data_IF_032825549735
#
_entry.id   IF_032825549735
#
_cell.length_a   1.000
_cell.length_b   1.000
_cell.length_c   1.000
_cell.angle_alpha   90.00
_cell.angle_beta   90.00
_cell.angle_gamma   90.00
#
_symmetry.space_group_name_H-M   'P 1'
#
loop_
_entity.id
_entity.type
_entity.pdbx_description
1 polymer ?
#
# COMPACT_ATOMS: atom_id res chain seq x y z
N UNK A 1 24.47 39.15 -10.66
CA UNK A 1 25.00 39.03 -8.91
C UNK A 1 24.82 37.72 -8.29
N UNK A 2 25.06 38.07 -7.30
CA UNK A 2 25.17 36.71 -6.25
C UNK A 2 23.37 35.70 -6.43
N UNK A 3 22.66 36.60 -6.85
CA UNK A 3 21.33 35.50 -6.64
C UNK A 3 21.37 34.54 -7.90
N UNK A 4 21.71 35.22 -8.96
CA UNK A 4 22.13 34.81 -10.33
C UNK A 4 23.20 33.54 -10.35
N UNK A 5 24.10 33.62 -9.37
CA UNK A 5 24.99 32.53 -9.39
C UNK A 5 24.62 31.33 -8.25
N UNK A 6 24.00 31.65 -7.38
CA UNK A 6 23.06 30.65 -6.35
C UNK A 6 21.93 29.76 -7.40
N UNK A 7 21.16 30.04 -8.26
CA UNK A 7 20.22 29.51 -8.89
C UNK A 7 21.02 29.15 -9.95
N UNK A 8 22.10 29.52 -10.95
CA UNK A 8 22.84 28.47 -11.72
C UNK A 8 23.59 27.49 -10.95
N UNK A 9 23.83 27.23 -9.66
CA UNK A 9 24.34 26.44 -9.12
C UNK A 9 23.67 25.41 -8.69
N UNK A 10 22.34 25.82 -8.27
CA UNK A 10 20.94 25.07 -7.93
C UNK A 10 20.45 23.99 -9.02
N UNK A 11 20.39 24.63 -10.27
CA UNK A 11 20.26 23.86 -11.67
C UNK A 11 21.22 22.87 -11.62
N UNK A 12 22.45 23.02 -11.95
CA UNK A 12 23.89 21.92 -11.96
C UNK A 12 23.76 20.91 -11.59
N UNK A 13 23.31 21.10 -9.89
CA UNK A 13 22.79 20.12 -8.89
C UNK A 13 21.79 19.18 -9.15
N UNK A 14 20.68 19.98 -9.17
CA UNK A 14 20.07 18.98 -9.98
C UNK A 14 20.68 18.17 -11.40
N UNK A 15 20.90 18.86 -12.78
CA UNK A 15 21.11 18.00 -13.41
C UNK A 15 22.17 16.99 -13.17
N UNK A 16 23.12 17.20 -12.17
CA UNK A 16 24.11 16.00 -12.07
C UNK A 16 23.76 14.90 -11.58
N UNK A 17 22.87 15.05 -10.53
CA UNK A 17 21.87 14.15 -10.24
C UNK A 17 20.81 13.21 -11.15
N UNK A 18 20.40 14.50 -12.05
CA UNK A 18 19.23 13.40 -13.16
C UNK A 18 20.52 12.72 -13.85
N UNK A 19 21.93 13.27 -14.06
CA UNK A 19 22.66 12.20 -15.01
C UNK A 19 22.82 10.99 -14.53
N UNK A 20 22.89 11.04 -13.01
CA UNK A 20 23.00 9.37 -12.13
C UNK A 20 22.08 8.94 -12.10
N UNK A 21 21.05 9.25 -11.97
CA UNK A 21 19.67 8.71 -11.38
C UNK A 21 17.79 9.34 -12.48
N UNK A 22 17.93 8.62 -13.59
CA UNK A 22 16.94 9.77 -14.41
C UNK A 22 15.50 10.09 -13.93
N UNK A 23 15.41 9.81 -12.58
CA UNK A 23 14.15 10.26 -11.65
C UNK A 23 14.48 10.48 -10.22
N UNK A 24 14.50 11.31 -9.51
CA UNK A 24 14.75 11.91 -8.64
C UNK A 24 13.74 12.62 -7.50
N UNK A 25 13.39 11.69 -6.30
CA UNK A 25 12.45 11.97 -5.32
C UNK A 25 12.10 13.56 -5.05
N UNK A 26 11.06 14.47 -5.15
CA UNK A 26 10.77 16.04 -4.57
C UNK A 26 11.34 15.60 -3.13
N UNK A 27 11.49 15.17 -2.27
CA UNK A 27 12.24 15.51 -0.98
C UNK A 27 13.91 15.73 -0.86
N UNK A 28 14.40 14.48 -1.89
CA UNK A 28 15.70 14.60 -1.74
C UNK A 28 16.17 16.02 -2.51
N UNK A 29 15.31 16.49 -3.85
CA UNK A 29 15.57 17.14 -4.47
C UNK A 29 15.80 18.54 -4.10
N UNK A 30 14.59 18.72 -3.07
CA UNK A 30 14.69 20.35 -2.15
C UNK A 30 15.21 20.21 -0.92
N UNK A 31 15.31 19.00 0.20
CA UNK A 31 16.08 18.95 1.17
C UNK A 31 17.36 18.79 1.00
N UNK A 32 18.10 17.78 0.58
CA UNK A 32 19.25 17.23 -0.01
C UNK A 32 19.83 17.86 -0.87
N UNK A 33 19.03 18.04 -1.67
CA UNK A 33 20.07 18.81 -2.77
C UNK A 33 20.27 20.55 -2.80
N UNK A 34 19.13 20.87 -1.64
CA UNK A 34 18.96 22.12 -1.85
C UNK A 34 18.76 22.83 -2.60
N UNK A 35 17.78 22.35 -3.52
CA UNK A 35 17.13 22.86 -4.77
C UNK A 35 15.40 23.61 -4.28
N UNK A 36 14.99 25.01 -4.78
CA UNK A 36 14.20 25.30 -4.42
C UNK A 36 13.08 24.81 -5.31
N UNK A 37 11.97 24.73 -4.99
CA UNK A 37 11.07 24.34 -5.80
C UNK A 37 10.50 25.83 -6.99
N UNK A 38 11.25 27.03 -6.63
CA UNK A 38 10.88 28.11 -7.68
C UNK A 38 12.05 27.52 -8.56
N UNK A 39 13.25 27.09 -8.52
CA UNK A 39 14.47 26.29 -9.78
C UNK A 39 13.52 25.59 -10.43
N UNK A 40 13.37 24.52 -9.93
CA UNK A 40 12.26 23.11 -9.84
C UNK A 40 11.62 23.71 -11.39
N UNK A 41 10.36 25.08 -10.72
CA UNK A 41 9.30 24.98 -11.71
C UNK A 41 9.78 25.79 -12.80
N UNK A 42 10.54 26.47 -12.84
CA UNK A 42 11.48 27.86 -13.95
C UNK A 42 12.60 26.45 -14.90
N UNK A 43 13.01 25.43 -14.43
CA UNK A 43 13.96 24.31 -15.03
C UNK A 43 12.19 23.41 -16.09
N UNK A 44 11.56 23.32 -15.21
CA UNK A 44 10.06 22.64 -15.94
C UNK A 44 9.48 23.18 -17.00
N UNK A 45 8.99 24.53 -16.85
CA UNK A 45 8.96 25.54 -17.84
C UNK A 45 9.61 25.92 -18.90
N UNK A 46 10.68 25.49 -18.85
CA UNK A 46 11.73 25.51 -19.54
C UNK A 46 12.31 24.51 -20.61
N UNK A 47 11.57 23.37 -20.17
CA UNK A 47 11.36 21.84 -20.59
C UNK A 47 12.59 21.02 -20.77
N UNK A 48 13.74 21.67 -19.50
CA UNK A 48 14.65 21.06 -19.33
C UNK A 48 14.61 19.61 -18.08
N UNK A 49 13.36 19.82 -17.31
CA UNK A 49 12.89 18.86 -16.55
C UNK A 49 11.40 18.50 -16.84
N UNK A 50 10.94 16.99 -16.25
CA UNK A 50 9.35 17.12 -16.27
C UNK A 50 9.00 16.68 -14.58
N UNK A 51 8.40 17.09 -13.84
CA UNK A 51 8.06 17.08 -12.66
C UNK A 51 6.75 16.07 -12.73
N UNK A 52 6.51 15.26 -12.57
CA UNK A 52 5.71 13.90 -12.30
C UNK A 52 4.90 13.96 -10.95
N UNK A 53 3.89 14.45 -11.11
CA UNK A 53 3.07 13.96 -9.96
C UNK A 53 2.87 13.09 -9.69
N UNK A 54 3.31 12.05 -8.93
CA UNK A 54 2.90 10.65 -8.78
C UNK A 54 1.98 10.48 -7.63
N UNK A 55 0.43 9.92 -7.32
CA UNK A 55 -0.18 10.49 -6.35
C UNK A 55 0.31 8.84 -5.30
N UNK A 56 1.36 9.08 -4.65
CA UNK A 56 1.71 8.59 -3.58
C UNK A 56 1.14 8.03 -2.70
N UNK A 57 0.18 7.24 -2.22
CA UNK A 57 -0.44 6.75 -1.04
C UNK A 57 0.55 6.29 -0.01
N UNK A 58 0.55 7.05 1.39
CA UNK A 58 0.95 6.61 2.53
C UNK A 58 0.67 5.25 2.41
N UNK A 59 1.31 4.03 2.69
CA UNK A 59 1.77 2.89 3.13
C UNK A 59 1.71 2.79 4.59
N UNK A 60 1.59 2.52 5.58
CA UNK A 60 1.81 2.70 6.96
C UNK A 60 2.68 1.28 7.20
N UNK A 61 2.83 0.25 6.15
CA UNK A 61 3.21 -0.92 6.33
C UNK A 61 4.64 -1.19 4.99
N UNK A 62 4.75 -0.08 4.61
CA UNK A 62 5.65 0.12 3.20
C UNK A 62 7.31 -0.51 3.70
N UNK A 63 7.52 -0.36 4.63
CA UNK A 63 8.74 -1.00 5.41
C UNK A 63 8.60 -2.50 6.23
N UNK A 64 7.52 -2.65 5.65
CA UNK A 64 7.62 -4.21 5.99
C UNK A 64 8.31 -5.59 4.56
N UNK A 65 8.94 -6.42 4.52
CA UNK A 65 8.99 -6.91 4.01
C UNK A 65 8.47 -8.39 3.66
N UNK A 66 7.97 -8.52 2.82
CA UNK A 66 6.57 -9.49 2.41
C UNK A 66 7.51 -10.75 2.65
N UNK A 67 7.03 -11.34 3.88
CA UNK A 67 7.88 -13.12 3.44
C UNK A 67 6.49 -13.88 3.41
N UNK A 68 6.72 -14.95 2.33
CA UNK A 68 5.67 -15.68 1.70
C UNK A 68 5.36 -16.75 2.88
N UNK A 69 4.02 -16.80 2.96
CA UNK A 69 3.37 -17.50 3.94
C UNK A 69 2.52 -18.42 3.36
N UNK A 70 2.98 -19.80 3.52
CA UNK A 70 2.51 -20.86 3.34
C UNK A 70 1.71 -21.28 4.63
N UNK A 71 0.43 -21.21 3.93
CA UNK A 71 -0.26 -22.05 5.44
C UNK A 71 -1.00 -23.23 4.74
N UNK A 72 -0.68 -24.53 5.62
CA UNK A 72 -1.57 -25.59 5.08
C UNK A 72 -2.62 -25.50 6.05
N UNK A 73 -3.82 -25.27 5.79
CA UNK A 73 -5.13 -25.44 6.51
C UNK A 73 -5.35 -27.17 6.89
N UNK A 74 -5.72 -27.74 7.73
CA UNK A 74 -6.12 -28.55 8.29
C UNK A 74 -7.77 -28.97 8.01
N UNK A 75 -7.99 -30.37 7.79
CA UNK A 75 -8.93 -30.41 7.04
C UNK A 75 -10.54 -29.91 7.70
N UNK A 76 -10.61 -29.64 9.06
CA UNK A 76 -11.71 -28.90 9.15
C UNK A 76 -11.69 -27.14 9.16
N UNK A 77 -10.86 -26.93 8.97
CA UNK A 77 -10.59 -25.69 8.15
C UNK A 77 -11.00 -25.64 6.69
N UNK A 78 -10.06 -26.30 6.37
CA UNK A 78 -10.48 -26.81 4.72
C UNK A 78 -12.14 -26.75 4.67
N UNK A 79 -13.24 -27.36 5.41
CA UNK A 79 -14.21 -27.95 5.05
C UNK A 79 -14.72 -26.27 5.38
N UNK A 80 -14.55 -25.61 6.02
CA UNK A 80 -14.96 -24.71 6.41
C UNK A 80 -14.91 -23.63 5.11
N UNK A 81 -13.79 -23.42 4.59
CA UNK A 81 -13.64 -22.40 3.72
C UNK A 81 -14.38 -23.19 2.32
N UNK A 82 -14.32 -24.50 2.10
CA UNK A 82 -15.25 -24.76 0.65
C UNK A 82 -16.28 -24.95 1.18
N UNK A 83 -17.12 -24.96 2.19
CA UNK A 83 -18.46 -24.47 2.42
C UNK A 83 -19.22 -23.39 1.76
N UNK A 84 -18.29 -22.34 2.47
CA UNK A 84 -18.28 -20.64 2.73
C UNK A 84 -18.41 -20.51 1.05
N UNK A 85 -17.08 -20.85 0.15
CA UNK A 85 -17.29 -21.28 -0.82
C UNK A 85 -17.74 -21.09 -2.02
N UNK A 86 -18.10 -22.69 -1.78
CA UNK A 86 -19.33 -23.73 -2.44
C UNK A 86 -20.49 -22.76 -2.72
N UNK A 87 -21.37 -22.03 -1.60
CA UNK A 87 -22.42 -20.84 -1.62
C UNK A 87 -21.87 -20.02 -2.28
N UNK A 88 -20.57 -19.39 -2.63
CA UNK A 88 -21.04 -18.50 -3.19
C UNK A 88 -20.50 -18.31 -4.50
N UNK A 89 -19.89 -19.58 -4.98
CA UNK A 89 -20.07 -19.98 -6.12
C UNK A 89 -21.30 -19.97 -6.93
N UNK A 90 -22.18 -20.71 -6.00
CA UNK A 90 -23.97 -20.43 -6.66
C UNK A 90 -24.40 -19.76 -6.53
N UNK A 91 -23.83 -17.96 -5.97
CA UNK A 91 -24.71 -17.37 -5.43
C UNK A 91 -25.37 -17.06 -4.65
N UNK A 92 -25.24 -17.65 -3.33
CA UNK A 92 -26.22 -17.71 -2.13
C UNK A 92 -24.25 -16.41 -1.39
N UNK A 93 -25.66 -15.71 -0.75
CA UNK A 93 -24.78 -14.47 -0.49
C UNK A 93 -25.60 -14.33 1.30
N UNK A 94 -25.33 -15.29 2.19
CA UNK A 94 -25.37 -15.79 3.52
C UNK A 94 -24.42 -15.02 4.77
N UNK A 95 -24.81 -14.93 5.51
CA UNK A 95 -23.62 -14.52 6.90
C UNK A 95 -23.25 -16.04 7.46
N UNK A 96 -22.00 -16.28 7.57
CA UNK A 96 -20.90 -17.20 8.43
C UNK A 96 -20.81 -16.83 9.72
N UNK A 97 -20.72 -17.86 10.52
CA UNK A 97 -19.89 -17.54 12.11
C UNK A 97 -19.11 -18.88 12.47
N UNK A 98 -17.60 -18.53 11.88
CA UNK A 98 -16.77 -19.13 12.58
C UNK A 98 -16.41 -19.42 14.05
N UNK A 99 -17.06 -20.43 14.87
CA UNK A 99 -16.88 -20.45 16.05
C UNK A 99 -15.91 -21.51 16.55
N UNK A 100 -15.37 -21.20 17.26
CA UNK A 100 -13.56 -21.73 17.72
C UNK A 100 -12.85 -20.97 18.71
N UNK A 101 -11.95 -22.11 19.71
CA UNK A 101 -11.28 -21.12 20.63
C UNK A 101 -10.48 -20.34 19.97
N UNK A 102 -9.81 -19.72 21.12
CA UNK A 102 -8.66 -19.16 20.61
C UNK A 102 -6.99 -20.05 20.08
N UNK A 103 -6.56 -19.34 19.21
CA UNK A 103 -5.82 -20.14 18.28
C UNK A 103 -6.07 -21.44 17.47
N UNK A 104 -7.21 -21.50 17.78
CA UNK A 104 -7.78 -22.64 17.03
C UNK A 104 -7.78 -22.10 15.13
N UNK A 105 -7.16 -21.12 15.24
CA UNK A 105 -6.43 -21.26 13.12
C UNK A 105 -8.07 -20.15 12.35
N UNK A 106 -8.93 -19.63 13.32
CA UNK A 106 -10.12 -18.87 12.32
C UNK A 106 -9.58 -18.09 11.83
N UNK A 107 -8.05 -17.26 12.04
CA UNK A 107 -7.64 -16.22 11.10
C UNK A 107 -7.30 -16.99 9.80
N UNK A 108 -6.64 -18.36 10.20
CA UNK A 108 -6.32 -18.47 8.42
C UNK A 108 -7.73 -19.22 7.78
N UNK A 109 -8.67 -19.55 8.02
CA UNK A 109 -10.14 -19.74 7.56
C UNK A 109 -10.31 -18.19 6.76
N UNK A 110 -10.78 -17.38 7.42
CA UNK A 110 -11.47 -15.93 6.71
C UNK A 110 -9.59 -15.53 6.03
N UNK A 111 -8.59 -15.31 6.03
CA UNK A 111 -7.78 -15.09 4.83
C UNK A 111 -7.42 -16.11 3.66
N UNK A 112 -7.75 -17.74 3.90
CA UNK A 112 -7.85 -17.98 2.62
C UNK A 112 -9.15 -18.03 1.61
N UNK A 113 -10.87 -17.15 2.68
CA UNK A 113 -11.62 -16.84 1.81
C UNK A 113 -11.37 -15.44 1.57
N UNK A 114 -10.13 -14.80 1.66
CA UNK A 114 -9.92 -13.65 1.19
C UNK A 114 -8.88 -14.00 -0.12
N UNK A 115 -8.07 -14.81 -0.01
CA UNK A 115 -7.90 -15.30 -0.75
C UNK A 115 -8.11 -15.60 -2.06
N UNK A 116 -8.93 -16.55 -2.42
CA UNK A 116 -10.41 -16.60 -3.09
C UNK A 116 -11.25 -15.62 -3.43
N UNK A 117 -11.16 -14.72 -3.17
CA UNK A 117 -12.05 -13.20 -3.74
C UNK A 117 -10.87 -13.02 -4.29
N UNK A 118 -9.89 -12.57 -3.81
CA UNK A 118 -9.19 -11.58 -4.61
C UNK A 118 -8.60 -12.44 -6.37
N UNK A 119 -8.44 -13.52 -5.88
CA UNK A 119 -8.55 -14.61 -7.41
C UNK A 119 -9.52 -14.83 -7.93
N UNK A 120 -10.64 -14.32 -7.81
CA UNK A 120 -11.76 -13.84 -8.52
C UNK A 120 -12.23 -12.61 -8.57
N UNK A 121 -11.23 -11.49 -8.43
CA UNK A 121 -10.99 -10.22 -9.31
C UNK A 121 -11.99 -9.43 -8.05
N UNK A 122 -12.33 -9.33 -6.86
CA UNK A 122 -12.92 -9.44 -5.59
C UNK A 122 -12.22 -8.27 -4.77
N UNK A 123 -12.64 -7.67 -4.02
CA UNK A 123 -11.87 -6.92 -2.61
C UNK A 123 -12.89 -7.84 -1.93
N UNK A 124 -12.64 -7.58 -0.39
CA UNK A 124 -12.67 -7.74 0.86
C UNK A 124 -12.39 -6.77 2.01
N UNK A 125 -13.29 -6.74 3.00
CA UNK A 125 -13.23 -5.61 4.00
C UNK A 125 -13.13 -6.71 5.64
N UNK A 126 -12.22 -6.22 6.31
CA UNK A 126 -11.60 -6.82 7.37
C UNK A 126 -12.68 -5.87 8.99
N UNK A 127 -13.32 -6.15 9.13
CA UNK A 127 -13.38 -5.67 10.50
C UNK A 127 -12.84 -6.19 11.47
N UNK A 128 -11.90 -5.24 12.31
CA UNK A 128 -11.01 -5.82 13.51
C UNK A 128 -11.23 -5.01 14.46
N UNK A 129 -12.02 -5.44 15.74
CA UNK A 129 -11.74 -4.02 17.03
C UNK A 129 -10.24 -3.44 16.74
N UNK A 130 -10.38 -2.51 17.40
CA UNK A 130 -9.26 -1.44 17.25
C UNK A 130 -8.22 -2.20 18.68
N UNK A 131 -8.75 -2.65 19.99
CA UNK A 131 -7.67 -3.34 20.68
C UNK A 131 -7.06 -4.70 20.09
N UNK A 132 -7.51 -5.10 18.76
CA UNK A 132 -7.36 -6.44 18.51
C UNK A 132 -6.21 -6.09 17.19
N UNK A 133 -6.27 -4.90 17.07
CA UNK A 133 -5.03 -4.37 15.63
C UNK A 133 -4.14 -4.20 16.14
N UNK A 134 -3.61 -5.38 16.73
CA UNK A 134 -1.64 -5.31 16.90
C UNK A 134 -1.14 -5.31 15.85
N UNK A 135 0.21 -5.09 15.85
CA UNK A 135 1.30 -4.78 14.56
C UNK A 135 1.47 -6.62 14.38
N UNK A 136 1.06 -6.83 14.90
CA UNK A 136 1.52 -8.58 14.96
C UNK A 136 -0.20 -8.98 13.61
N UNK A 137 -1.06 -8.64 14.33
CA UNK A 137 -2.42 -9.07 13.16
C UNK A 137 -1.97 -8.25 11.58
N UNK A 138 -1.08 -6.92 11.64
CA UNK A 138 -0.90 -6.46 10.43
C UNK A 138 -0.14 -6.89 9.39
N UNK A 139 0.85 -7.61 10.15
CA UNK A 139 1.86 -8.13 9.58
C UNK A 139 1.92 -9.19 9.16
N UNK A 140 0.84 -10.16 9.27
CA UNK A 140 -0.25 -10.93 8.73
C UNK A 140 -0.30 -11.18 7.77
N UNK A 141 -1.70 -9.60 7.93
CA UNK A 141 -2.30 -9.39 6.37
C UNK A 141 -1.24 -9.06 5.46
N UNK A 142 -0.46 -8.56 5.63
CA UNK A 142 1.04 -8.32 5.26
C UNK A 142 1.61 -8.95 4.14
N UNK A 143 2.20 -10.03 4.90
CA UNK A 143 3.08 -11.13 4.73
C UNK A 143 2.40 -11.73 3.93
N UNK A 144 0.96 -12.07 4.15
CA UNK A 144 0.15 -12.85 2.60
C UNK A 144 -0.44 -12.36 1.60
N UNK A 145 -0.39 -10.83 1.61
CA UNK A 145 -1.12 -10.70 0.55
C UNK A 145 -0.70 -8.96 -0.15
N UNK A 146 0.71 -8.66 0.84
CA UNK A 146 1.97 -7.88 0.46
C UNK A 146 1.16 -6.08 0.31
N UNK A 147 1.24 -5.56 -1.05
CA UNK A 147 1.30 -4.05 -1.07
C UNK A 147 -0.76 -4.09 -1.56
N UNK A 148 -1.93 -5.19 -1.80
CA UNK A 148 -2.75 -4.92 -1.86
C UNK A 148 -3.76 -4.89 -0.32
N UNK A 149 -2.69 -5.02 0.58
CA UNK A 149 -3.52 -4.65 2.27
C UNK A 149 -3.35 -2.98 2.20
N UNK A 150 -4.73 -2.39 2.23
CA UNK A 150 -5.23 -0.89 2.92
C UNK A 150 -5.49 -1.16 4.41
N UNK A 151 -5.14 -0.28 5.08
CA UNK A 151 -5.12 -0.15 6.81
C UNK A 151 -6.05 1.22 6.78
N UNK A 152 -6.56 1.02 7.35
CA UNK A 152 -7.85 2.46 8.32
C UNK A 152 -8.41 2.34 9.45
N UNK A 153 -7.83 3.05 10.19
CA UNK A 153 -7.89 2.78 11.88
C UNK A 153 -7.70 4.85 12.43
N UNK A 154 -8.51 4.52 13.75
CA UNK A 154 -8.56 5.77 14.29
C UNK A 154 -7.14 6.49 14.49
N UNK A 155 -6.25 5.99 14.41
CA UNK A 155 -4.70 6.74 14.46
C UNK A 155 -3.91 7.65 13.45
N UNK A 156 -5.16 7.09 12.18
CA UNK A 156 -4.47 8.41 11.35
C UNK A 156 -5.19 9.55 11.05
N UNK A 157 -3.88 10.35 10.65
CA UNK A 157 -4.48 11.62 10.30
C UNK A 157 -5.42 11.47 9.05
N UNK A 158 -6.58 12.68 8.71
CA UNK A 158 -7.56 12.65 7.59
C UNK A 158 -6.99 12.40 6.49
N UNK A 159 -5.41 12.71 6.18
CA UNK A 159 -4.80 12.39 4.78
C UNK A 159 -4.47 11.03 4.65
N UNK A 160 -4.07 10.73 5.53
CA UNK A 160 -3.70 9.36 5.51
C UNK A 160 -4.95 8.28 4.84
N UNK A 161 -6.14 8.70 6.13
CA UNK A 161 -7.05 8.00 5.76
C UNK A 161 -7.56 7.81 4.25
N UNK A 162 -7.55 9.13 3.85
CA UNK A 162 -7.92 9.63 2.53
C UNK A 162 -7.28 9.04 1.42
N UNK A 163 -6.16 8.73 1.63
CA UNK A 163 -4.80 7.93 0.74
C UNK A 163 -5.35 6.98 0.56
N UNK A 164 -5.34 5.98 1.51
CA UNK A 164 -5.99 4.49 1.73
C UNK A 164 -7.59 4.06 1.29
N UNK A 165 -8.29 5.28 1.59
CA UNK A 165 -9.48 5.01 1.01
C UNK A 165 -9.10 5.05 -0.70
N UNK A 166 -8.73 5.90 -1.38
CA UNK A 166 -8.73 6.26 -2.71
C UNK A 166 -7.74 4.61 -3.34
N UNK A 167 -6.74 4.42 -2.53
CA UNK A 167 -6.24 3.29 -2.98
C UNK A 167 -6.92 2.14 -3.17
N UNK A 168 -7.86 2.18 -1.90
CA UNK A 168 -8.23 0.74 -1.99
C UNK A 168 -9.82 0.70 -3.09
N UNK A 169 -10.39 2.08 -3.25
CA UNK A 169 -11.56 2.36 -4.83
C UNK A 169 -10.79 2.56 -5.52
N UNK A 170 -9.30 2.25 -6.03
CA UNK A 170 -8.99 2.36 -7.23
C UNK A 170 -8.22 1.02 -7.60
N UNK A 171 -8.82 0.17 -6.74
CA UNK A 171 -8.20 -1.01 -6.49
C UNK A 171 -6.18 -0.77 -6.98
N UNK A 172 -5.54 -0.02 -6.87
CA UNK A 172 -3.99 0.25 -7.07
C UNK A 172 -3.05 -0.87 -5.84
N UNK A 173 -2.52 -1.36 -6.78
CA UNK A 173 -1.09 -1.97 -5.88
C UNK A 173 -0.05 -0.64 -5.29
N UNK A 174 0.25 -0.70 -4.09
CA UNK A 174 1.35 -0.11 -3.77
C UNK A 174 2.82 -0.31 -4.75
N UNK A 175 3.01 1.25 -5.12
CA UNK A 175 4.07 1.62 -5.34
C UNK A 175 4.13 0.71 -7.54
N UNK A 176 3.14 0.39 -7.71
CA UNK A 176 2.72 0.11 -9.28
C UNK A 176 3.59 1.04 -10.41
N UNK A 177 4.46 1.88 -10.50
CA UNK A 177 4.91 2.39 -11.25
C UNK A 177 4.08 2.10 -12.82
N UNK A 178 3.54 2.95 -13.01
CA UNK A 178 2.62 2.76 -14.40
C UNK A 178 4.05 3.75 -15.54
#
# INVERSE_FOLDING_TARGET
>A
GAYERRHSTARARLLRALLEEEELDWDLVTHKLGVSGSVIRAMEESGVVKVIRETQYRNPVSHLTSRGYGLTLNDEQQEAVDAVWSDYEKGIRSTYLIKGVTGSGKTEVYMELIAKMQKAGRQAIVLIPEIALTYQTVLRFYNRFGDRVSILNSRMSPGERYDQFLRAKNGEKSGAKR
#
